data_IF_210725353597
#
_entry.id   IF_210725353597
#
_cell.length_a   1.000
_cell.length_b   1.000
_cell.length_c   1.000
_cell.angle_alpha   90.00
_cell.angle_beta   90.00
_cell.angle_gamma   90.00
#
_symmetry.space_group_name_H-M   'P 1'
#
loop_
_entity.id
_entity.type
_entity.pdbx_description
1 polymer ?
#
# COMPACT_ATOMS: atom_id res chain seq x y z
N UNK A 1 25.69 22.72 -5.65
CA UNK A 1 26.50 23.85 -5.70
C UNK A 1 27.63 23.49 -4.86
N UNK A 2 28.90 24.07 -4.85
CA UNK A 2 29.99 23.66 -4.46
C UNK A 2 31.00 24.14 -3.06
N UNK A 3 31.12 22.76 -2.15
CA UNK A 3 31.92 23.06 -1.31
C UNK A 3 33.23 22.99 -1.11
N UNK A 4 34.05 24.08 -0.30
CA UNK A 4 35.47 23.94 0.24
C UNK A 4 35.78 23.68 0.97
N UNK A 5 36.93 22.72 1.16
CA UNK A 5 37.37 22.16 2.49
C UNK A 5 38.85 22.40 2.11
N UNK A 6 39.62 22.39 3.15
CA UNK A 6 40.86 22.91 3.28
C UNK A 6 41.92 22.84 4.40
N UNK A 7 43.20 22.76 4.30
CA UNK A 7 43.79 22.69 5.69
C UNK A 7 43.52 23.64 6.72
N UNK A 8 43.02 25.31 6.37
CA UNK A 8 42.26 26.26 7.12
C UNK A 8 40.98 26.11 7.68
N UNK A 9 40.07 25.31 6.59
CA UNK A 9 38.87 24.88 7.04
C UNK A 9 38.78 23.69 6.61
N UNK A 10 38.74 22.66 8.08
CA UNK A 10 38.76 21.23 7.29
C UNK A 10 37.57 21.05 7.65
N UNK A 11 36.39 21.62 8.14
CA UNK A 11 34.41 21.09 7.90
C UNK A 11 33.88 22.10 7.18
N UNK A 12 33.10 21.41 6.69
CA UNK A 12 32.08 22.35 6.16
C UNK A 12 30.43 21.55 6.25
N UNK A 13 29.45 22.35 6.37
CA UNK A 13 28.07 21.95 6.19
C UNK A 13 27.76 22.59 5.04
N UNK A 14 26.42 22.06 4.12
CA UNK A 14 25.81 22.29 3.13
C UNK A 14 24.28 21.83 3.34
N UNK A 15 23.67 22.62 2.69
CA UNK A 15 22.13 21.90 2.86
C UNK A 15 21.64 22.34 1.70
N UNK A 16 20.55 21.66 1.14
CA UNK A 16 20.09 21.72 -0.20
C UNK A 16 18.32 21.13 -0.07
N UNK A 17 17.44 22.81 -0.46
CA UNK A 17 15.87 21.82 -0.16
C UNK A 17 15.82 21.92 -1.27
N UNK A 18 14.80 21.01 -2.13
CA UNK A 18 14.08 20.39 -3.34
C UNK A 18 12.57 20.08 -2.84
N UNK A 19 11.74 20.12 -3.65
CA UNK A 19 10.63 19.78 -3.78
C UNK A 19 10.61 18.16 -4.33
N UNK A 20 10.15 17.09 -3.50
CA UNK A 20 9.69 16.07 -4.20
C UNK A 20 8.60 15.43 -4.17
N UNK A 21 7.58 15.80 -5.58
CA UNK A 21 5.96 15.35 -5.73
C UNK A 21 6.24 14.19 -5.85
N UNK A 22 7.10 13.14 -6.72
CA UNK A 22 6.65 11.88 -6.63
C UNK A 22 7.96 11.49 -6.47
N UNK A 23 7.94 10.05 -6.45
CA UNK A 23 9.25 8.99 -5.98
C UNK A 23 10.48 9.47 -6.73
N UNK A 24 11.35 9.51 -6.31
CA UNK A 24 12.69 10.42 -7.10
C UNK A 24 14.30 9.59 -6.27
N UNK A 25 15.16 9.80 -6.82
CA UNK A 25 16.32 8.99 -6.30
C UNK A 25 17.10 10.93 -6.43
N UNK A 26 17.79 10.86 -5.24
CA UNK A 26 18.99 11.74 -5.32
C UNK A 26 20.32 11.56 -5.24
N UNK A 27 21.03 11.86 -6.08
CA UNK A 27 22.69 11.37 -6.14
C UNK A 27 23.29 12.48 -5.70
N UNK A 28 23.91 12.44 -5.39
CA UNK A 28 25.20 13.55 -4.43
C UNK A 28 26.51 12.51 -5.04
N UNK A 29 27.36 13.44 -5.78
CA UNK A 29 28.46 13.35 -6.46
C UNK A 29 29.95 14.18 -5.60
N UNK A 30 30.86 13.49 -5.03
CA UNK A 30 32.27 14.32 -4.62
C UNK A 30 33.13 13.71 -5.78
N UNK A 31 33.87 15.63 -5.85
CA UNK A 31 35.15 15.32 -6.60
C UNK A 31 36.30 15.98 -5.92
N UNK A 32 37.22 15.31 -5.98
CA UNK A 32 38.32 16.03 -5.15
C UNK A 32 39.04 17.02 -6.55
N UNK A 33 39.37 18.06 -5.82
CA UNK A 33 40.15 19.26 -6.49
C UNK A 33 41.70 19.30 -6.02
N UNK A 34 41.70 19.01 -4.83
CA UNK A 34 43.00 18.85 -4.65
C UNK A 34 44.20 17.43 -4.47
N UNK A 35 45.25 17.07 -3.89
CA UNK A 35 45.91 16.19 -3.93
C UNK A 35 45.50 15.31 -2.60
N UNK A 36 44.44 15.45 -2.01
CA UNK A 36 43.77 14.59 -0.88
C UNK A 36 42.11 14.57 -0.85
N UNK A 37 41.72 13.38 -1.30
CA UNK A 37 40.45 12.85 -1.16
C UNK A 37 39.21 13.44 -0.16
N UNK A 38 38.22 14.12 -0.18
CA UNK A 38 37.54 14.59 0.62
C UNK A 38 36.34 13.00 1.03
N UNK A 39 36.10 13.00 2.39
CA UNK A 39 35.34 12.69 3.15
C UNK A 39 34.07 12.69 3.75
N UNK A 40 33.10 11.97 3.69
CA UNK A 40 32.11 12.67 4.53
C UNK A 40 31.53 11.77 5.86
N UNK A 41 31.45 12.56 6.98
CA UNK A 41 31.34 12.23 8.08
C UNK A 41 29.89 11.50 8.26
N UNK A 42 28.38 12.29 7.64
CA UNK A 42 27.51 12.30 7.62
C UNK A 42 26.20 12.85 6.63
N UNK A 43 25.40 12.57 5.83
CA UNK A 43 24.51 12.90 5.46
C UNK A 43 22.93 12.58 5.84
N UNK A 44 22.10 13.88 6.05
CA UNK A 44 20.52 13.76 6.79
C UNK A 44 19.74 13.74 5.51
N UNK A 45 18.20 13.38 5.46
CA UNK A 45 17.81 13.86 4.60
C UNK A 45 16.08 13.74 5.50
N UNK A 46 16.23 15.50 5.76
CA UNK A 46 14.59 15.44 6.96
C UNK A 46 13.36 16.33 5.54
N UNK A 47 12.28 16.21 6.03
CA UNK A 47 11.27 16.92 5.04
C UNK A 47 11.08 18.20 6.06
N UNK A 48 11.44 18.84 5.31
CA UNK A 48 11.28 20.45 5.69
C UNK A 48 9.66 20.90 4.61
N UNK A 49 8.88 21.25 5.94
CA UNK A 49 7.14 21.41 5.61
C UNK A 49 6.41 20.78 5.69
N UNK A 50 5.30 21.42 6.43
CA UNK A 50 4.06 20.88 6.38
C UNK A 50 3.88 19.61 5.57
N UNK A 51 3.31 18.59 5.84
CA UNK A 51 3.09 17.87 4.75
C UNK A 51 1.33 18.53 4.48
N UNK A 52 1.27 18.55 3.19
CA UNK A 52 -0.15 19.43 2.97
C UNK A 52 -1.15 18.59 3.57
N UNK A 53 -1.74 19.20 4.52
CA UNK A 53 -2.28 17.89 5.74
C UNK A 53 -3.22 18.00 5.09
N UNK A 54 -4.02 17.23 4.56
CA UNK A 54 -5.12 16.92 3.74
C UNK A 54 -5.96 16.48 4.88
N UNK A 55 -6.89 17.70 4.57
CA UNK A 55 -8.09 17.99 6.67
C UNK A 55 -8.90 16.80 6.01
N UNK A 56 -9.39 16.17 7.11
CA UNK A 56 -10.17 14.81 6.63
C UNK A 56 -11.48 15.67 6.33
N UNK A 57 -12.46 14.33 5.85
CA UNK A 57 -13.59 14.61 5.25
C UNK A 57 -14.22 14.38 6.34
N UNK A 58 -15.28 15.30 7.04
CA UNK A 58 -16.10 15.29 7.90
C UNK A 58 -17.73 14.94 7.48
N UNK A 59 -17.72 14.35 6.26
CA UNK A 59 -18.95 14.07 5.26
C UNK A 59 -18.59 12.91 4.29
N UNK A 60 -19.53 12.23 3.91
CA UNK A 60 -19.23 11.36 2.62
C UNK A 60 -18.87 12.27 1.59
N UNK A 61 -17.79 12.28 1.10
CA UNK A 61 -17.15 12.16 0.24
C UNK A 61 -17.51 12.14 -1.45
N UNK A 62 -17.89 13.15 -2.58
CA UNK A 62 -18.26 12.36 -3.70
C UNK A 62 -19.80 12.96 -4.31
N UNK A 63 -20.24 13.32 -2.98
CA UNK A 63 -21.95 13.14 -3.21
C UNK A 63 -22.45 14.07 -4.21
N UNK A 64 -21.03 15.16 -4.84
CA UNK A 64 -21.72 16.33 -6.18
C UNK A 64 -21.13 15.46 -7.22
N UNK A 65 -20.56 14.15 -7.14
CA UNK A 65 -19.77 13.63 -8.21
C UNK A 65 -18.19 14.35 -8.50
N UNK A 66 -18.00 14.94 -7.09
CA UNK A 66 -16.46 15.58 -6.62
C UNK A 66 -15.70 13.82 -7.16
N UNK A 67 -14.53 13.92 -7.22
CA UNK A 67 -13.12 12.81 -7.14
C UNK A 67 -13.10 12.74 -5.39
N UNK A 68 -13.36 11.44 -5.38
CA UNK A 68 -12.97 10.96 -3.67
C UNK A 68 -11.41 10.95 -3.74
N UNK A 69 -11.01 11.61 -2.69
CA UNK A 69 -9.31 11.39 -2.69
C UNK A 69 -9.19 10.73 -1.47
N UNK A 70 -8.05 10.08 -1.85
CA UNK A 70 -7.48 8.76 -0.44
C UNK A 70 -6.50 10.24 0.83
N UNK A 71 -6.16 9.25 1.83
CA UNK A 71 -5.63 10.14 3.05
C UNK A 71 -4.19 10.69 2.12
N UNK A 72 -4.04 10.14 1.45
CA UNK A 72 -2.28 10.78 -0.11
C UNK A 72 -2.65 11.45 -0.69
N UNK A 73 -3.90 12.13 -0.57
CA UNK A 73 -4.26 13.07 -1.79
C UNK A 73 -4.60 12.99 -3.64
N UNK A 74 -4.77 11.17 -3.33
CA UNK A 74 -4.86 10.62 -4.53
C UNK A 74 -6.46 10.13 -4.88
N UNK A 75 -6.50 10.66 -6.14
CA UNK A 75 -8.16 9.80 -6.12
C UNK A 75 -8.01 8.62 -6.27
N UNK A 76 -9.54 7.88 -5.83
CA UNK A 76 -9.18 6.75 -5.39
C UNK A 76 -10.03 6.62 -6.60
N UNK A 77 -9.00 4.74 -6.80
CA UNK A 77 -8.85 4.17 -8.20
C UNK A 77 -9.69 2.73 -7.46
N UNK A 78 -11.37 2.54 -7.68
CA UNK A 78 -12.10 1.42 -7.17
C UNK A 78 -13.21 1.50 -7.70
N UNK A 79 -12.86 1.23 -9.07
CA UNK A 79 -14.24 1.70 -9.61
C UNK A 79 -14.98 0.13 -10.23
N UNK A 80 -16.10 0.14 -10.42
CA UNK A 80 -16.85 -1.27 -10.58
C UNK A 80 -16.71 -2.20 -9.34
N UNK A 81 -16.82 -1.87 -8.33
CA UNK A 81 -16.34 -2.42 -6.96
C UNK A 81 -17.07 -2.91 -5.79
N UNK A 82 -17.04 -2.76 -4.55
CA UNK A 82 -18.01 -3.04 -3.83
C UNK A 82 -17.58 -2.51 -2.05
N UNK A 83 -18.09 -2.26 -1.48
CA UNK A 83 -17.25 -1.49 -0.05
C UNK A 83 -18.00 -2.85 1.00
N UNK A 84 -17.31 -3.18 1.85
CA UNK A 84 -17.75 -4.40 2.72
C UNK A 84 -17.29 -3.86 4.49
N UNK A 85 -18.22 -4.08 5.67
CA UNK A 85 -17.53 -4.23 6.85
C UNK A 85 -17.60 -4.62 7.21
N UNK A 86 -16.20 -5.09 8.24
CA UNK A 86 -15.81 -6.11 8.67
C UNK A 86 -15.70 -5.60 10.22
N UNK A 87 -15.03 -6.30 11.21
CA UNK A 87 -15.35 -6.26 12.68
C UNK A 87 -13.72 -7.15 13.35
N UNK A 88 -12.74 -5.99 13.83
CA UNK A 88 -11.41 -6.43 14.65
C UNK A 88 -11.99 -7.38 15.58
N UNK A 89 -11.04 -8.52 15.64
CA UNK A 89 -11.14 -8.86 17.34
C UNK A 89 -11.08 -10.79 16.53
N UNK A 90 -11.59 -10.98 18.18
CA UNK A 90 -11.41 -12.84 18.30
C UNK A 90 -12.66 -13.45 18.77
N UNK A 91 -13.78 -12.47 18.86
CA UNK A 91 -15.09 -13.14 18.71
C UNK A 91 -15.69 -13.35 17.77
N UNK A 92 -17.28 -14.31 17.74
CA UNK A 92 -17.78 -14.67 16.76
C UNK A 92 -17.98 -13.07 15.83
N UNK A 93 -18.18 -14.18 14.57
CA UNK A 93 -18.15 -12.73 13.47
C UNK A 93 -16.86 -11.19 13.63
N UNK A 94 -16.25 -11.68 14.03
CA UNK A 94 -14.84 -10.97 13.46
C UNK A 94 -13.49 -11.60 13.18
N UNK A 95 -12.69 -11.04 12.84
CA UNK A 95 -11.34 -11.24 11.96
C UNK A 95 -10.18 -10.33 12.80
N UNK A 96 -9.51 -12.00 13.18
CA UNK A 96 -8.07 -11.57 13.91
C UNK A 96 -7.11 -11.08 13.00
N UNK A 97 -7.13 -9.74 12.52
CA UNK A 97 -6.16 -9.51 11.86
C UNK A 97 -6.39 -7.77 12.41
N UNK A 98 -5.14 -6.62 11.97
CA UNK A 98 -5.40 -5.43 12.23
C UNK A 98 -5.60 -5.14 10.97
N UNK A 99 -7.07 -4.74 10.53
CA UNK A 99 -7.86 -4.31 9.10
C UNK A 99 -7.15 -2.79 8.80
N UNK A 100 -7.31 -1.93 9.64
CA UNK A 100 -7.12 -0.67 9.22
C UNK A 100 -5.32 -0.38 9.18
N UNK A 101 -4.29 -1.40 10.10
CA UNK A 101 -3.15 -1.14 9.84
C UNK A 101 -2.49 -0.07 10.83
N UNK A 102 -3.15 0.03 12.20
CA UNK A 102 -2.43 0.94 12.89
C UNK A 102 -1.64 0.46 13.88
N UNK A 103 -1.49 -0.96 14.11
CA UNK A 103 -0.48 -1.63 14.62
C UNK A 103 -1.51 -2.85 15.91
N UNK A 104 -2.75 -2.11 15.86
CA UNK A 104 -3.34 -3.29 17.01
C UNK A 104 -4.61 -3.46 16.72
N UNK A 105 -5.00 -4.89 17.13
CA UNK A 105 -6.46 -5.15 16.88
C UNK A 105 -7.55 -4.85 17.61
N UNK A 106 -8.07 -4.02 17.52
CA UNK A 106 -9.10 -3.60 18.65
C UNK A 106 -10.90 -4.36 18.37
N UNK A 107 -10.76 -5.34 19.68
CA UNK A 107 -11.78 -5.63 20.10
C UNK A 107 -13.49 -5.09 19.48
N UNK A 108 -13.94 -5.95 18.35
CA UNK A 108 -15.25 -5.02 18.21
C UNK A 108 -15.17 -3.79 17.13
N UNK A 109 -14.04 -3.03 17.22
CA UNK A 109 -13.69 -1.99 16.10
C UNK A 109 -14.23 -2.47 14.37
N UNK A 110 -15.13 -1.60 14.36
CA UNK A 110 -15.37 -1.68 12.81
C UNK A 110 -14.89 -1.15 11.57
N UNK A 111 -14.53 -1.64 10.54
CA UNK A 111 -13.46 -0.84 9.81
C UNK A 111 -14.16 -1.68 8.46
N UNK A 112 -13.93 -0.50 7.29
CA UNK A 112 -14.51 -0.89 5.85
C UNK A 112 -13.51 -0.83 5.35
N UNK A 113 -14.18 -1.88 3.86
CA UNK A 113 -12.64 -2.31 2.81
C UNK A 113 -13.71 -1.68 1.82
N UNK A 114 -12.92 -0.94 0.77
CA UNK A 114 -13.71 -0.65 -0.42
C UNK A 114 -12.55 -1.45 -1.54
N UNK A 115 -12.82 -2.29 -2.39
CA UNK A 115 -12.15 -2.72 -3.80
C UNK A 115 -12.79 -2.27 -4.90
N UNK A 116 -12.02 -2.16 -5.54
CA UNK A 116 -13.05 -2.16 -6.96
C UNK A 116 -11.11 -1.82 -8.12
N UNK A 117 -11.38 -1.98 -9.47
CA UNK A 117 -10.82 -1.62 -10.34
C UNK A 117 -9.69 -0.98 -10.71
N UNK A 118 -8.48 -0.50 -10.37
CA UNK A 118 -7.89 0.35 -10.87
C UNK A 118 -7.41 1.00 -12.42
N UNK A 119 -8.28 2.28 -12.56
CA UNK A 119 -8.22 2.85 -13.99
C UNK A 119 -7.46 3.80 -13.96
N UNK A 120 -6.05 3.93 -13.06
CA UNK A 120 -5.32 5.37 -13.28
C UNK A 120 -4.62 5.64 -14.99
N UNK A 121 -4.60 4.01 -15.52
CA UNK A 121 -3.92 4.41 -17.04
C UNK A 121 -4.98 4.78 -17.97
N UNK A 122 -6.40 4.35 -17.81
CA UNK A 122 -7.62 3.73 -18.72
C UNK A 122 -7.81 2.81 -18.81
N UNK A 123 -8.34 2.61 -20.01
CA UNK A 123 -9.01 1.26 -20.74
C UNK A 123 -8.03 0.24 -20.88
N UNK A 124 -7.92 -1.02 -20.74
CA UNK A 124 -7.39 -2.56 -20.71
C UNK A 124 -5.85 -2.50 -21.28
N UNK A 125 -5.64 -3.34 -20.37
CA UNK A 125 -5.71 -4.04 -19.48
C UNK A 125 -5.64 -3.54 -18.25
N UNK A 126 -6.77 -3.53 -17.23
CA UNK A 126 -6.98 -2.41 -15.83
C UNK A 126 -5.99 -2.78 -14.82
N UNK A 127 -5.51 -1.86 -14.44
CA UNK A 127 -4.00 -2.07 -13.49
C UNK A 127 -4.34 -2.70 -12.66
N UNK A 128 -5.34 -3.31 -12.11
CA UNK A 128 -5.25 -4.62 -11.02
C UNK A 128 -6.68 -4.43 -9.99
N UNK A 129 -6.95 -4.68 -8.82
CA UNK A 129 -7.85 -4.26 -8.15
C UNK A 129 -6.81 -3.68 -6.72
N UNK A 130 -7.55 -2.72 -6.31
CA UNK A 130 -6.92 -1.83 -5.15
C UNK A 130 -7.96 -1.91 -4.42
N UNK A 131 -7.53 -1.83 -2.77
CA UNK A 131 -7.91 -2.20 -1.88
C UNK A 131 -8.15 -0.21 -0.90
N UNK A 132 -8.74 0.03 -0.10
CA UNK A 132 -8.70 1.02 0.42
C UNK A 132 -9.70 0.44 1.94
N UNK A 133 -9.06 1.55 3.30
CA UNK A 133 -9.87 1.08 4.69
C UNK A 133 -10.07 2.15 4.84
N UNK A 134 -11.51 2.35 5.99
CA UNK A 134 -11.50 3.38 6.41
C UNK A 134 -12.08 3.14 8.16
N UNK A 135 -12.66 3.99 8.86
CA UNK A 135 -12.71 3.42 9.89
C UNK A 135 -14.34 4.17 10.22
N UNK A 136 -14.56 5.66 9.57
CA UNK A 136 -15.56 6.67 9.02
C UNK A 136 -16.40 6.95 7.90
N UNK A 137 -16.07 5.72 7.06
CA UNK A 137 -16.49 5.79 5.81
C UNK A 137 -16.08 7.35 4.49
N UNK A 138 -15.72 8.33 5.35
CA UNK A 138 -15.05 9.81 4.84
C UNK A 138 -13.90 9.70 4.32
N UNK A 139 -12.94 9.21 5.48
CA UNK A 139 -11.20 9.38 5.22
C UNK A 139 -10.62 7.62 5.05
N UNK A 140 -10.41 7.70 3.37
CA UNK A 140 -9.63 6.41 3.38
C UNK A 140 -8.66 6.33 3.05
N UNK A 141 -7.45 4.90 3.51
CA UNK A 141 -6.38 4.87 3.06
C UNK A 141 -6.22 4.03 2.19
N UNK A 142 -5.05 4.35 1.44
CA UNK A 142 -4.80 3.14 -0.17
C UNK A 142 -4.01 2.01 0.36
N UNK A 143 -4.90 0.80 0.46
CA UNK A 143 -3.68 -0.34 1.01
C UNK A 143 -2.94 -1.05 0.16
N UNK A 144 -2.66 -0.76 -1.24
CA UNK A 144 -2.67 -0.80 -2.61
C UNK A 144 -3.52 -1.93 -3.38
N UNK A 145 -2.83 -2.79 -4.20
CA UNK A 145 -3.08 -3.62 -5.26
C UNK A 145 -3.44 -4.56 -4.64
N UNK A 146 -4.63 -4.64 -4.46
CA UNK A 146 -4.54 -6.76 -3.30
C UNK A 146 -5.27 -7.96 -4.91
N UNK A 147 -4.81 -7.55 -6.33
CA UNK A 147 -5.11 -8.69 -7.19
C UNK A 147 -4.28 -7.71 -8.02
N UNK A 148 -2.97 -8.22 -8.59
CA UNK A 148 -2.57 -8.08 -9.70
C UNK A 148 -2.77 -8.34 -10.70
N UNK A 149 -2.74 -8.10 -12.15
CA UNK A 149 -3.09 -8.50 -13.55
C UNK A 149 -1.80 -9.25 -13.38
N UNK A 150 -1.54 -10.43 -14.40
CA UNK A 150 -1.06 -11.79 -14.65
C UNK A 150 -0.67 -11.89 -16.48
N UNK A 151 0.66 -11.65 -16.42
CA UNK A 151 0.81 -11.41 -17.92
C UNK A 151 0.52 -12.64 -18.88
N UNK A 152 0.19 -13.84 -18.09
CA UNK A 152 0.25 -15.31 -18.47
C UNK A 152 -1.19 -15.81 -17.81
N UNK A 153 -1.42 -16.54 -18.37
CA UNK A 153 -2.44 -17.60 -17.87
C UNK A 153 -1.21 -18.48 -16.71
N UNK A 154 -2.03 -18.20 -15.86
CA UNK A 154 -1.46 -19.32 -14.83
C UNK A 154 -2.48 -20.65 -14.99
N UNK A 155 -1.56 -21.68 -15.21
CA UNK A 155 -2.30 -23.06 -15.52
C UNK A 155 -3.03 -23.14 -14.62
N UNK A 156 -4.23 -24.07 -14.81
CA UNK A 156 -5.31 -24.68 -13.85
C UNK A 156 -4.94 -26.26 -13.83
N UNK A 157 -4.02 -27.17 -13.59
CA UNK A 157 -4.05 -28.30 -13.85
C UNK A 157 -4.54 -29.43 -12.09
N UNK A 158 -4.76 -30.58 -12.52
CA UNK A 158 -5.23 -31.31 -11.13
C UNK A 158 -4.09 -30.79 -10.24
N UNK A 159 -4.22 -30.85 -9.11
CA UNK A 159 -3.80 -30.57 -7.91
C UNK A 159 -3.13 -31.77 -7.45
N UNK A 160 -2.34 -32.03 -7.44
CA UNK A 160 -1.14 -32.82 -6.35
C UNK A 160 -1.36 -33.30 -4.91
N UNK A 161 -2.27 -32.71 -4.62
CA UNK A 161 -2.88 -32.53 -3.13
C UNK A 161 -4.70 -33.11 -3.69
N UNK A 162 -5.01 -34.12 -2.30
CA UNK A 162 -6.77 -34.15 -2.94
C UNK A 162 -7.31 -33.38 -1.58
N UNK A 163 -8.38 -32.60 -2.39
CA UNK A 163 -9.60 -31.95 -1.26
C UNK A 163 -10.01 -33.28 -0.24
N UNK A 164 -10.13 -32.70 0.85
CA UNK A 164 -10.91 -33.93 1.78
C UNK A 164 -12.47 -33.50 1.92
N UNK A 165 -13.29 -34.37 1.30
CA UNK A 165 -15.08 -34.26 1.74
C UNK A 165 -15.78 -34.57 2.66
N UNK A 166 -16.29 -34.50 3.30
CA UNK A 166 -17.54 -34.74 4.41
C UNK A 166 -18.58 -34.80 4.09
N UNK A 167 -19.70 -35.75 4.09
CA UNK A 167 -20.64 -35.59 4.47
C UNK A 167 -21.40 -35.19 5.87
N UNK A 168 -22.63 -34.65 6.01
CA UNK A 168 -23.23 -35.00 7.04
C UNK A 168 -23.77 -35.78 7.81
N UNK A 169 -22.78 -36.37 9.02
CA UNK A 169 -23.13 -37.40 9.71
C UNK A 169 -21.84 -38.58 9.39
N UNK A 170 -21.41 -38.33 8.53
CA UNK A 170 -20.27 -39.18 8.68
C UNK A 170 -18.99 -39.77 9.80
N UNK A 171 -18.31 -40.72 9.96
CA UNK A 171 -18.00 -41.61 11.08
C UNK A 171 -16.28 -41.11 11.41
N UNK A 172 -15.82 -40.05 10.61
CA UNK A 172 -14.40 -39.71 10.72
C UNK A 172 -13.45 -40.21 9.50
N UNK A 173 -13.61 -40.49 8.59
CA UNK A 173 -13.16 -40.52 7.29
C UNK A 173 -13.50 -40.17 6.13
N UNK A 174 -13.18 -38.81 5.76
CA UNK A 174 -13.61 -38.51 4.61
C UNK A 174 -12.91 -39.33 3.53
N UNK A 175 -14.12 -38.53 2.33
CA UNK A 175 -13.74 -38.93 1.20
C UNK A 175 -12.36 -37.97 0.50
N UNK A 176 -11.44 -38.59 -0.24
CA UNK A 176 -10.62 -37.53 -1.15
C UNK A 176 -11.44 -37.54 -2.44
N UNK A 177 -10.99 -36.08 -3.04
CA UNK A 177 -11.46 -35.57 -4.37
C UNK A 177 -10.50 -35.04 -5.14
N UNK A 178 -9.67 -35.47 -6.47
CA UNK A 178 -9.13 -34.67 -7.58
C UNK A 178 -9.66 -33.26 -7.37
N UNK A 179 -9.21 -32.22 -7.46
CA UNK A 179 -9.59 -30.80 -7.59
C UNK A 179 -8.32 -30.16 -8.32
N UNK A 180 -9.13 -29.04 -9.76
CA UNK A 180 -8.54 -28.05 -10.26
C UNK A 180 -7.50 -27.17 -9.45
N UNK A 181 -6.42 -27.20 -9.21
CA UNK A 181 -5.63 -26.12 -8.61
C UNK A 181 -4.52 -24.94 -9.45
N UNK A 182 -4.80 -23.76 -9.18
CA UNK A 182 -3.95 -22.82 -10.03
C UNK A 182 -2.49 -23.72 -9.57
N UNK A 183 -1.64 -23.35 -10.53
CA UNK A 183 -0.15 -23.76 -9.62
C UNK A 183 0.57 -22.17 -10.18
N UNK A 184 1.53 -22.01 -8.92
CA UNK A 184 2.34 -20.70 -8.20
C UNK A 184 3.53 -20.96 -9.21
#
# INVERSE_FOLDING_TARGET
>A
GTIQVDGSNPNAVNTYSFDVRTKQTVTYTITATGTQAPVISWLVVSRTGDAEEIQPNDSIPGTSGSVIRDTNGKAMQAHGGSAAAMKEGTGEGCVNIDLDGDGQITEGKTVYLWYGEDKTNNTRPVDGVKCYVSTDLYNWTDKGTVLYLQSSILPIEESAEKAITSSAGANGTGTTQSYPAMQL
#
